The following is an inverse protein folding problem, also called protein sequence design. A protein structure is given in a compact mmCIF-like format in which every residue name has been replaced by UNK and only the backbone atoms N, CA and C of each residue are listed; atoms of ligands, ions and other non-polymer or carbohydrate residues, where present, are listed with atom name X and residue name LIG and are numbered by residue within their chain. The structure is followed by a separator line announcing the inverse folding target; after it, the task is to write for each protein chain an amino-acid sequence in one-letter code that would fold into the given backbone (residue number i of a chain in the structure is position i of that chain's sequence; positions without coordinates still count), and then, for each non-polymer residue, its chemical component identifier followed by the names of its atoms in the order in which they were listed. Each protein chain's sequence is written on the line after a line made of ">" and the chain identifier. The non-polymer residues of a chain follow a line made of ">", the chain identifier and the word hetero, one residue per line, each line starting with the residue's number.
data_IF_875175844926
#
_entry.id   IF_875175844926
#
_cell.length_a   1.000
_cell.length_b   1.000
_cell.length_c   1.000
_cell.angle_alpha   90.00
_cell.angle_beta   90.00
_cell.angle_gamma   90.00
#
_symmetry.space_group_name_H-M   'P 1'
#
loop_
_entity.id
_entity.type
_entity.pdbx_description
1 polymer ?
#
# COMPACT_ATOMS: atom_id res chain seq x y z
N UNK A 1 -3.76 22.86 -4.58
CA UNK A 1 -3.99 21.83 -5.51
C UNK A 1 -2.72 20.73 -6.31
N UNK A 2 -2.88 19.83 -6.12
CA UNK A 2 -2.34 18.99 -6.90
C UNK A 2 -1.97 18.43 -7.98
N UNK A 3 -1.18 18.56 -9.27
CA UNK A 3 -1.24 18.08 -10.34
C UNK A 3 0.15 17.43 -10.64
N UNK A 4 -0.28 16.41 -11.65
CA UNK A 4 0.25 15.09 -12.02
C UNK A 4 0.09 14.60 -13.43
N UNK A 5 0.52 13.70 -14.05
CA UNK A 5 -0.16 13.17 -15.03
C UNK A 5 0.36 11.22 -14.64
N UNK A 6 -0.70 10.24 -15.08
CA UNK A 6 -0.44 8.79 -14.90
C UNK A 6 -0.37 8.28 -15.55
N UNK A 7 0.71 7.55 -15.59
CA UNK A 7 1.44 6.71 -16.39
C UNK A 7 1.22 5.35 -15.93
N UNK A 8 1.05 4.65 -15.34
CA UNK A 8 0.59 3.59 -15.21
C UNK A 8 -0.15 3.21 -13.43
N UNK A 9 -0.48 2.09 -13.77
CA UNK A 9 -1.39 1.55 -12.18
C UNK A 9 -1.47 -0.05 -12.29
N UNK A 10 -1.41 -0.27 -10.81
CA UNK A 10 -1.58 -1.77 -10.54
C UNK A 10 -2.49 -1.60 -9.25
N UNK A 11 -3.45 -2.45 -9.27
CA UNK A 11 -3.74 -3.05 -7.89
C UNK A 11 -4.22 -4.70 -7.49
N UNK A 12 -3.86 -4.60 -6.47
CA UNK A 12 -4.07 -6.37 -6.00
C UNK A 12 -4.90 -6.17 -4.89
N UNK A 13 -5.60 -7.04 -4.44
CA UNK A 13 -6.53 -7.77 -3.45
C UNK A 13 -6.89 -8.93 -3.32
N UNK A 14 -7.20 -9.98 -2.41
CA UNK A 14 -8.09 -11.19 -2.46
C UNK A 14 -9.19 -11.23 -3.64
N UNK A 15 -8.82 -12.05 -4.56
CA UNK A 15 -9.92 -12.14 -5.71
C UNK A 15 -9.86 -11.02 -6.63
N UNK A 16 -9.23 -9.99 -6.85
CA UNK A 16 -8.67 -8.57 -7.62
C UNK A 16 -7.25 -8.17 -7.67
N UNK A 17 -7.64 -9.29 -8.93
CA UNK A 17 -5.55 -9.69 -9.46
C UNK A 17 -5.77 -8.35 -10.82
N UNK A 18 -6.67 -8.18 -11.45
CA UNK A 18 -6.29 -7.52 -12.80
C UNK A 18 -7.54 -6.67 -12.83
N UNK A 19 -8.01 -5.66 -14.25
CA UNK A 19 -8.26 -4.11 -14.31
C UNK A 19 -9.62 -4.79 -14.46
N UNK A 20 -10.22 -5.88 -14.94
CA UNK A 20 -11.65 -6.28 -15.29
C UNK A 20 -12.29 -6.33 -13.55
N UNK A 21 -11.53 -7.17 -12.57
CA UNK A 21 -11.71 -7.83 -11.80
C UNK A 21 -12.11 -6.60 -10.88
N UNK A 22 -11.21 -5.32 -11.01
CA UNK A 22 -11.15 -4.10 -10.31
C UNK A 22 -12.74 -3.77 -10.85
N UNK A 23 -13.03 -2.91 -12.50
CA UNK A 23 -13.43 -2.58 -12.77
C UNK A 23 -15.06 -3.32 -12.50
N UNK A 24 -15.68 -4.88 -12.68
CA UNK A 24 -16.33 -5.44 -11.70
C UNK A 24 -17.01 -4.93 -10.33
N UNK A 25 -15.62 -4.82 -9.41
CA UNK A 25 -15.81 -4.45 -8.14
C UNK A 25 -16.24 -3.12 -7.80
N UNK A 26 -15.55 -1.97 -8.92
CA UNK A 26 -16.38 -0.69 -8.58
C UNK A 26 -17.41 -0.44 -8.96
N UNK A 27 -18.38 -1.23 -9.92
CA UNK A 27 -19.40 -1.20 -10.37
C UNK A 27 -20.23 -2.06 -9.12
N UNK A 28 -19.85 -2.66 -8.92
CA UNK A 28 -21.18 -3.83 -7.67
C UNK A 28 -20.48 -3.03 -6.07
N UNK A 29 -19.58 -2.73 -5.75
CA UNK A 29 -19.61 -2.44 -4.12
C UNK A 29 -19.50 -3.93 -3.36
N UNK A 30 -19.05 -4.82 -3.82
CA UNK A 30 -19.01 -5.85 -3.43
C UNK A 30 -18.07 -6.48 -3.08
N UNK A 31 -17.24 -7.23 -2.26
CA UNK A 31 -16.04 -7.99 -1.85
C UNK A 31 -16.36 -9.81 -1.93
N UNK A 32 -15.46 -10.26 -2.87
CA UNK A 32 -15.44 -11.61 -2.99
C UNK A 32 -16.01 -12.35 -1.73
N UNK A 33 -16.26 -13.19 -1.78
CA UNK A 33 -16.49 -14.01 -0.94
C UNK A 33 -15.38 -15.12 -0.62
N UNK A 34 -14.37 -15.28 0.34
CA UNK A 34 -13.57 -16.26 0.34
C UNK A 34 -12.42 -16.44 -0.44
N UNK A 35 -11.84 -15.33 -1.61
CA UNK A 35 -11.46 -15.41 -2.50
C UNK A 35 -9.53 -15.71 -2.37
N UNK A 36 -9.65 -16.60 -3.26
CA UNK A 36 -7.65 -16.69 -3.05
C UNK A 36 -6.67 -15.41 -3.22
N UNK A 37 -5.90 -15.80 -2.36
CA UNK A 37 -4.89 -14.46 -2.63
C UNK A 37 -3.83 -14.31 -3.59
N UNK A 38 -3.61 -12.99 -4.17
CA UNK A 38 -3.55 -12.92 -5.03
C UNK A 38 -1.55 -13.72 -5.45
N UNK A 39 -1.54 -14.30 -6.83
CA UNK A 39 0.05 -15.34 -7.08
C UNK A 39 0.72 -13.73 -7.00
N UNK A 40 2.27 -14.02 -6.46
CA UNK A 40 2.97 -13.30 -6.17
C UNK A 40 4.52 -13.48 -6.96
N UNK A 41 4.55 -13.87 -7.99
CA UNK A 41 5.70 -14.47 -8.92
C UNK A 41 7.01 -14.03 -8.24
N UNK A 42 7.14 -12.45 -8.45
CA UNK A 42 7.82 -11.48 -8.76
C UNK A 42 8.96 -11.96 -7.02
N UNK A 43 8.29 -12.75 -5.79
CA UNK A 43 8.56 -13.00 -4.61
C UNK A 43 9.40 -14.26 -4.77
N UNK A 44 10.19 -14.51 -4.33
CA UNK A 44 10.47 -15.67 -3.99
C UNK A 44 9.84 -16.28 -2.78
N UNK A 45 9.88 -17.60 -2.94
CA UNK A 45 8.92 -18.35 -2.01
C UNK A 45 9.17 -18.10 -0.75
N UNK A 46 9.96 -18.17 -0.08
CA UNK A 46 10.36 -17.80 1.50
C UNK A 46 10.42 -16.82 1.79
N UNK A 47 10.69 -15.54 1.08
CA UNK A 47 10.04 -14.37 1.80
C UNK A 47 8.71 -13.85 1.39
N UNK A 48 8.05 -14.79 0.39
CA UNK A 48 6.78 -14.32 0.42
C UNK A 48 5.97 -14.99 2.16
N UNK A 49 6.56 -16.09 2.01
CA UNK A 49 5.85 -16.77 3.48
C UNK A 49 6.27 -15.68 4.61
N UNK A 50 7.06 -15.31 5.06
CA UNK A 50 7.26 -13.74 5.82
C UNK A 50 6.82 -12.68 5.87
N UNK A 51 5.95 -12.26 4.89
CA UNK A 51 5.73 -11.14 4.89
C UNK A 51 4.69 -11.08 4.88
N UNK A 52 3.46 -10.17 5.41
CA UNK A 52 2.40 -9.71 5.74
C UNK A 52 1.61 -9.61 4.50
N UNK A 53 0.10 -10.18 4.63
CA UNK A 53 -0.15 -10.01 3.44
C UNK A 53 -0.61 -8.87 2.56
N UNK A 54 -0.51 -7.11 3.62
CA UNK A 54 -0.48 -6.58 3.04
C UNK A 54 0.86 -6.16 2.19
N UNK A 55 2.18 -6.19 3.08
CA UNK A 55 3.49 -5.78 2.64
C UNK A 55 4.18 -6.80 1.39
N UNK A 56 3.46 -8.10 1.35
CA UNK A 56 3.59 -8.82 0.21
C UNK A 56 2.62 -8.57 -1.01
N UNK A 57 1.74 -7.95 -1.17
CA UNK A 57 0.48 -7.03 -1.91
C UNK A 57 1.25 -6.35 -2.21
N UNK A 58 2.05 -5.30 -1.59
CA UNK A 58 2.70 -3.95 -2.22
C UNK A 58 4.09 -4.10 -2.59
N UNK A 59 4.74 -5.21 -1.80
CA UNK A 59 6.49 -5.36 -2.65
C UNK A 59 5.89 -6.09 -4.35
N UNK A 60 5.09 -6.89 -4.52
CA UNK A 60 4.59 -7.53 -5.97
C UNK A 60 4.41 -6.56 -6.56
N UNK A 61 3.23 -5.07 -6.06
CA UNK A 61 2.87 -4.36 -6.97
C UNK A 61 4.05 -3.50 -7.58
N UNK A 62 5.12 -2.93 -6.36
CA UNK A 62 6.21 -2.15 -6.62
C UNK A 62 7.06 -2.56 -7.57
N UNK A 63 7.19 -4.17 -7.47
CA UNK A 63 8.15 -4.73 -8.26
C UNK A 63 7.84 -4.42 -9.76
N UNK A 64 6.59 -4.98 -9.82
CA UNK A 64 6.16 -5.26 -11.12
C UNK A 64 6.15 -3.63 -11.96
N UNK A 65 5.87 -2.41 -11.30
CA UNK A 65 5.86 -0.87 -11.89
C UNK A 65 7.68 -0.98 -12.04
N UNK A 66 8.47 -1.37 -11.37
CA UNK A 66 9.75 -1.30 -11.17
C UNK A 66 10.66 -2.17 -12.77
N UNK A 67 10.00 -2.90 -12.97
CA UNK A 67 10.09 -3.53 -13.91
C UNK A 67 9.97 -3.03 -15.35
N UNK A 68 9.04 -2.10 -14.98
CA UNK A 68 8.46 -2.12 -16.85
C UNK A 68 8.59 0.13 -16.50
N UNK A 69 9.27 0.03 -15.79
CA UNK A 69 9.35 1.88 -15.46
C UNK A 69 10.49 2.74 -15.04
N UNK A 70 11.80 3.39 -15.47
CA UNK A 70 12.65 3.62 -14.93
C UNK A 70 12.19 4.74 -13.62
N UNK A 71 12.27 4.34 -12.59
CA UNK A 71 11.63 4.83 -11.52
C UNK A 71 12.65 6.19 -10.83
N UNK A 72 12.73 7.27 -10.31
CA UNK A 72 13.69 8.30 -10.05
C UNK A 72 13.48 7.94 -8.42
N UNK A 73 12.11 7.96 -7.66
CA UNK A 73 11.64 8.30 -6.45
C UNK A 73 10.84 7.16 -6.38
N UNK A 74 10.78 6.08 -4.99
CA UNK A 74 9.57 5.31 -4.43
C UNK A 74 9.14 5.91 -3.33
N UNK A 75 8.00 5.90 -2.84
CA UNK A 75 6.84 6.25 -1.77
C UNK A 75 6.15 5.04 -1.41
N UNK A 76 6.04 4.38 -0.10
CA UNK A 76 5.53 3.13 0.20
C UNK A 76 3.97 4.08 1.49
N UNK A 77 3.11 4.22 1.03
CA UNK A 77 2.14 4.71 2.11
C UNK A 77 1.37 3.71 2.87
N UNK A 78 1.64 3.25 4.50
CA UNK A 78 0.08 2.33 4.56
C UNK A 78 -0.19 2.96 6.11
N UNK A 79 -1.14 3.24 6.88
CA UNK A 79 -1.92 3.66 7.67
C UNK A 79 -1.21 2.44 9.22
N UNK A 80 -1.24 1.16 9.03
CA UNK A 80 -0.92 0.10 9.57
C UNK A 80 0.46 -0.47 9.79
N UNK A 81 1.11 -0.30 8.46
CA UNK A 81 2.63 -0.80 8.56
C UNK A 81 2.56 -2.46 8.75
N UNK A 82 3.05 -2.84 9.46
CA UNK A 82 3.17 -4.39 10.27
C UNK A 82 2.52 -4.45 11.52
N UNK A 83 1.42 -3.23 11.94
CA UNK A 83 1.20 -3.34 13.41
C UNK A 83 0.69 -4.75 13.97
N UNK A 84 -0.20 -5.99 13.00
CA UNK A 84 -0.27 -7.08 13.87
C UNK A 84 1.16 -7.92 14.22
N UNK A 85 2.09 -7.70 13.38
CA UNK A 85 3.67 -8.01 13.68
C UNK A 85 3.98 -7.78 15.40
N UNK A 86 4.14 -5.91 15.23
CA UNK A 86 4.31 -5.44 16.23
C UNK A 86 3.51 -6.01 17.51
N UNK A 87 2.31 -6.58 17.30
CA UNK A 87 1.35 -6.88 18.28
C UNK A 87 2.15 -8.50 18.92
N UNK A 88 2.07 -9.23 18.06
CA UNK A 88 3.01 -10.47 18.38
C UNK A 88 3.57 -10.45 19.22
N UNK A 89 5.10 -9.26 18.51
CA UNK A 89 6.28 -9.07 19.47
C UNK A 89 5.86 -8.49 20.57
N UNK A 90 5.00 -7.52 21.30
CA UNK A 90 4.67 -7.19 22.15
C UNK A 90 4.05 -8.09 23.50
N UNK A 91 3.20 -9.29 22.49
CA UNK A 91 2.46 -10.13 23.01
C UNK A 91 3.72 -10.98 23.55
N UNK A 92 4.78 -11.37 22.64
CA UNK A 92 5.77 -12.58 23.02
C UNK A 92 6.42 -11.74 24.65
N UNK A 93 7.02 -10.21 24.61
CA UNK A 93 7.71 -9.54 25.31
C UNK A 93 6.81 -9.52 26.92
N UNK A 94 5.57 -9.48 26.72
CA UNK A 94 4.62 -9.49 27.85
C UNK A 94 4.77 -10.67 28.40
N UNK A 95 4.86 -11.81 27.81
CA UNK A 95 4.74 -13.50 27.84
C UNK A 95 5.88 -14.08 28.52
N UNK A 96 6.74 -12.93 28.52
CA UNK A 96 8.37 -13.44 28.80
C UNK A 96 9.00 -14.44 27.87
N UNK A 97 8.51 -14.39 26.66
CA UNK A 97 9.43 -14.90 25.31
C UNK A 97 10.51 -14.57 24.92
N UNK A 98 11.33 -15.24 24.32
CA UNK A 98 12.40 -14.88 23.34
C UNK A 98 11.83 -14.14 22.03
N UNK A 99 11.98 -12.94 22.20
CA UNK A 99 11.95 -12.60 20.49
C UNK A 99 12.53 -13.09 19.37
N UNK A 100 11.64 -13.21 18.19
CA UNK A 100 12.50 -13.90 17.29
C UNK A 100 12.90 -12.52 16.14
N UNK A 101 14.58 -12.39 16.16
CA UNK A 101 15.36 -11.75 15.77
C UNK A 101 15.13 -10.97 14.08
N UNK A 102 13.81 -12.06 13.51
CA UNK A 102 13.99 -11.95 12.24
C UNK A 102 12.30 -11.13 12.55
N UNK A 103 11.42 -11.35 13.22
CA UNK A 103 10.10 -10.58 13.21
C UNK A 103 10.45 -9.35 14.01
N UNK A 104 11.31 -9.00 14.58
CA UNK A 104 11.75 -8.14 15.06
C UNK A 104 12.12 -6.92 13.94
N UNK A 105 12.68 -7.77 13.31
CA UNK A 105 13.54 -6.65 11.41
C UNK A 105 12.79 -6.39 10.70
N UNK A 106 11.15 -7.61 10.47
CA UNK A 106 10.26 -7.10 9.62
C UNK A 106 9.07 -6.47 10.12
N UNK A 107 8.82 -6.23 11.17
CA UNK A 107 7.98 -5.08 12.15
C UNK A 107 7.92 -3.55 12.12
N UNK A 108 9.16 -3.17 11.33
CA UNK A 108 9.34 -1.76 11.19
C UNK A 108 8.16 -1.23 9.88
N UNK A 109 7.49 -0.11 9.74
CA UNK A 109 6.77 0.46 8.92
C UNK A 109 7.54 0.27 7.68
N UNK A 110 8.61 0.56 7.39
CA UNK A 110 9.26 0.62 6.17
C UNK A 110 9.71 -0.72 5.27
N UNK A 111 9.25 -1.60 6.14
CA UNK A 111 9.52 -3.35 5.31
C UNK A 111 9.29 -3.95 4.35
N UNK A 112 7.93 -3.46 3.47
CA UNK A 112 7.78 -3.39 2.35
C UNK A 112 8.42 -2.77 1.06
N UNK A 113 9.19 -1.31 1.50
CA UNK A 113 10.27 -0.48 0.78
C UNK A 113 11.23 -0.81 0.86
N UNK A 114 12.10 -1.32 1.88
CA UNK A 114 13.10 -1.86 1.95
C UNK A 114 13.51 -3.32 1.38
N UNK A 115 12.43 -4.13 1.36
CA UNK A 115 12.31 -5.42 0.70
C UNK A 115 11.86 -4.84 -0.85
N UNK A 116 11.00 -4.23 -1.04
CA UNK A 116 11.30 -3.87 -2.95
C UNK A 116 12.22 -3.67 -3.46
N UNK A 117 12.90 -2.36 -2.58
CA UNK A 117 14.48 -1.92 -2.97
C UNK A 117 15.63 -2.95 -3.17
N UNK A 118 15.67 -3.87 -1.73
CA UNK A 118 16.62 -5.34 -2.23
C UNK A 118 15.91 -5.98 -2.88
N UNK A 119 14.93 -6.55 -3.29
CA UNK A 119 14.22 -7.46 -4.29
C UNK A 119 14.61 -6.43 -5.75
N UNK A 120 14.00 -5.77 -5.98
CA UNK A 120 14.52 -5.24 -7.02
C UNK A 120 15.55 -4.49 -7.72
N UNK A 121 16.14 -4.29 -6.77
CA UNK A 121 18.35 -3.84 -7.07
C UNK A 121 18.08 -2.74 -7.45
N UNK A 122 17.23 -1.82 -7.08
CA UNK A 122 16.73 -0.39 -7.62
C UNK A 122 17.42 0.29 -6.34
N UNK A 123 18.33 0.94 -6.79
CA UNK A 123 19.44 2.05 -5.84
C UNK A 123 18.36 3.34 -6.28
N UNK A 124 17.65 3.59 -6.18
CA UNK A 124 16.87 4.95 -5.89
C UNK A 124 16.56 5.10 -4.58
N UNK A 125 15.99 6.68 -3.96
CA UNK A 125 15.57 6.93 -2.77
C UNK A 125 13.89 6.29 -2.82
N UNK A 126 14.02 6.03 -1.52
CA UNK A 126 12.70 5.28 -1.03
C UNK A 126 12.14 6.02 0.15
N UNK A 127 11.16 6.35 0.47
CA UNK A 127 10.31 7.44 1.44
C UNK A 127 8.85 6.14 2.45
N UNK A 128 8.60 5.97 3.37
CA UNK A 128 7.31 5.65 3.82
C UNK A 128 6.76 5.89 5.20
N UNK A 129 5.90 6.59 4.81
CA UNK A 129 4.67 7.28 4.99
C UNK A 129 3.65 6.79 5.87
N UNK A 130 3.29 7.19 6.96
CA UNK A 130 2.26 6.68 7.85
C UNK A 130 1.46 8.07 8.34
N UNK A 131 0.15 8.06 7.11
CA UNK A 131 -0.75 9.44 7.50
C UNK A 131 -2.25 9.30 8.04
N UNK A 132 -2.17 8.28 8.24
CA UNK A 132 -3.34 7.73 8.89
C UNK A 132 -4.88 8.05 7.48
N UNK A 133 -5.67 7.54 7.98
CA UNK A 133 -6.69 7.98 7.20
C UNK A 133 -6.53 8.56 5.85
N UNK A 134 -5.46 9.73 5.47
CA UNK A 134 -5.34 10.88 4.43
C UNK A 134 -4.23 10.28 3.63
N UNK A 135 -3.40 9.05 4.32
CA UNK A 135 -2.16 8.15 3.73
C UNK A 135 -2.19 8.77 2.07
N UNK A 136 -3.10 7.99 1.06
CA UNK A 136 -3.02 8.66 -0.16
C UNK A 136 -2.66 9.67 -0.74
N UNK A 137 -3.92 10.44 0.02
CA UNK A 137 -3.05 12.38 -0.18
C UNK A 137 -1.66 12.52 0.36
N UNK A 138 -1.26 12.15 1.11
CA UNK A 138 -0.07 12.31 1.48
C UNK A 138 0.72 12.20 0.80
N UNK A 139 0.83 10.54 0.03
CA UNK A 139 1.77 10.10 -0.86
C UNK A 139 1.65 11.06 -1.77
N UNK A 140 0.43 11.53 -2.58
CA UNK A 140 0.18 12.17 -3.77
C UNK A 140 1.07 13.42 -3.58
N UNK A 141 0.91 14.09 -2.20
CA UNK A 141 1.48 15.52 -1.74
C UNK A 141 2.85 15.28 -2.31
N UNK A 142 3.76 14.48 -1.53
CA UNK A 142 5.24 13.88 -1.36
C UNK A 142 5.41 13.57 -2.44
N UNK A 143 4.79 12.94 -3.76
CA UNK A 143 4.64 12.64 -4.98
C UNK A 143 5.44 13.59 -6.09
N UNK A 144 4.28 14.79 -5.94
CA UNK A 144 4.01 16.22 -6.65
C UNK A 144 5.34 16.66 -6.13
N UNK A 145 5.87 17.00 -4.74
CA UNK A 145 6.84 17.60 -4.05
C UNK A 145 8.18 16.94 -5.19
N UNK A 146 8.04 15.91 -5.12
CA UNK A 146 9.62 15.41 -5.64
C UNK A 146 9.62 15.32 -6.96
N UNK A 147 8.24 15.25 -8.08
CA UNK A 147 7.85 16.02 -9.39
C UNK A 147 8.76 17.32 -9.65
N UNK A 148 8.54 17.96 -8.45
CA UNK A 148 9.06 19.79 -8.46
C UNK A 148 9.85 19.45 -8.10
N UNK A 149 10.76 18.84 -7.61
CA UNK A 149 12.50 18.94 -7.34
C UNK A 149 13.04 18.10 -8.57
N UNK A 150 12.51 17.57 -9.30
CA UNK A 150 13.18 17.59 -10.47
C UNK A 150 13.27 15.76 -10.28
N UNK A 151 12.37 14.81 -10.06
CA UNK A 151 12.20 13.48 -10.63
C UNK A 151 11.39 13.39 -11.75
N UNK A 152 11.72 12.87 -12.32
CA UNK A 152 10.83 12.43 -13.51
C UNK A 152 9.80 11.61 -13.51
N UNK A 153 9.95 10.21 -12.79
CA UNK A 153 9.02 9.24 -12.36
C UNK A 153 9.35 8.87 -11.12
N UNK A 154 7.75 9.08 -10.27
CA UNK A 154 7.71 8.96 -9.03
C UNK A 154 6.65 7.32 -8.71
N UNK A 155 7.33 6.47 -7.99
CA UNK A 155 6.26 5.22 -7.58
C UNK A 155 5.62 5.46 -6.70
N UNK A 156 4.47 5.36 -6.46
CA UNK A 156 3.65 5.68 -5.30
C UNK A 156 3.18 4.24 -4.82
N UNK A 157 3.21 3.72 -3.99
CA UNK A 157 2.35 2.10 -3.59
C UNK A 157 1.70 2.47 -2.29
N UNK A 158 0.44 2.48 -2.55
CA UNK A 158 -0.48 2.63 -0.90
C UNK A 158 -1.15 1.34 -0.60
N UNK A 159 -0.82 0.94 0.39
CA UNK A 159 -1.12 -0.41 1.18
C UNK A 159 -2.03 -0.78 2.24
N UNK A 160 -2.60 -1.88 2.48
CA UNK A 160 -2.97 -1.81 3.75
C UNK A 160 -2.61 -3.85 3.88
N UNK A 161 -2.31 -4.40 5.24
CA UNK A 161 -2.84 -5.53 5.80
C UNK A 161 -3.94 -5.96 6.81
N UNK A 162 -4.00 -6.94 7.61
CA UNK A 162 -4.58 -7.12 8.20
C UNK A 162 -4.69 -6.59 9.53
N UNK A 163 -5.49 -5.96 9.85
CA UNK A 163 -5.61 -5.08 11.38
C UNK A 163 -5.25 -6.09 12.70
N UNK A 164 -5.01 -6.00 13.57
CA UNK A 164 -5.45 -7.52 14.85
C UNK A 164 -6.91 -6.71 14.88
N UNK A 165 -7.59 -7.94 15.71
CA UNK A 165 -9.09 -7.86 15.62
C UNK A 165 -9.66 -6.50 16.98
N UNK A 166 -8.33 -6.41 17.81
CA UNK A 166 -8.88 -5.80 19.24
C UNK A 166 -8.47 -4.14 18.47
N UNK A 167 -7.57 -3.85 17.52
CA UNK A 167 -8.23 -2.55 16.41
C UNK A 167 -8.90 -2.17 15.98
N UNK A 168 -9.81 -3.67 15.61
CA UNK A 168 -11.15 -2.93 14.16
C UNK A 168 -12.41 -2.52 14.89
N UNK A 169 -12.28 -2.47 16.18
CA UNK A 169 -13.74 -1.26 16.84
C UNK A 169 -13.06 0.01 16.48
N UNK A 170 -12.03 0.51 16.46
CA UNK A 170 -11.64 1.78 16.26
C UNK A 170 -11.38 2.29 14.63
N UNK A 171 -11.39 1.25 13.77
CA UNK A 171 -11.65 1.98 12.48
C UNK A 171 -12.83 2.28 11.89
N UNK A 172 -13.03 3.19 11.09
CA UNK A 172 -13.91 3.42 10.53
C UNK A 172 -14.08 2.99 9.44
N UNK A 173 -13.00 2.37 8.49
CA UNK A 173 -12.69 1.55 7.26
C UNK A 173 -12.98 0.05 7.75
N UNK A 174 -13.17 -0.98 7.06
CA UNK A 174 -12.90 -2.30 7.11
C UNK A 174 -12.66 -2.60 5.18
N UNK A 175 -11.21 -2.79 4.76
CA UNK A 175 -11.08 -3.32 3.58
C UNK A 175 -10.28 -4.86 4.04
N UNK A 176 -10.40 -5.64 2.36
CA UNK A 176 -9.39 -6.83 2.43
C UNK A 176 -7.70 -6.13 2.30
N UNK A 177 -6.94 -6.80 2.87
CA UNK A 177 -5.40 -6.47 2.22
C UNK A 177 -5.65 -6.72 1.11
N UNK A 178 -5.11 -4.81 0.57
CA UNK A 178 -4.75 -4.83 -0.65
C UNK A 178 -3.25 -3.72 -1.16
N UNK A 179 -2.93 -3.71 -2.29
CA UNK A 179 -1.85 -2.63 -2.58
C UNK A 179 -2.57 -2.20 -4.09
N UNK A 180 -2.31 -0.45 -4.04
CA UNK A 180 -2.53 0.53 -5.36
C UNK A 180 -1.16 0.98 -5.74
N UNK A 181 -0.05 0.51 -6.86
CA UNK A 181 0.71 1.12 -7.01
C UNK A 181 0.63 2.11 -8.48
N UNK A 182 0.77 3.35 -8.35
CA UNK A 182 0.82 4.37 -9.17
C UNK A 182 2.11 5.21 -9.86
N UNK A 183 2.19 5.05 -11.24
CA UNK A 183 3.95 5.77 -11.91
C UNK A 183 3.25 6.55 -12.30
N UNK A 184 3.86 8.37 -11.71
CA UNK A 184 3.47 9.82 -11.31
C UNK A 184 4.40 10.02 -12.36
N UNK A 185 4.10 10.91 -13.39
CA UNK A 185 5.25 11.74 -14.06
C UNK A 185 4.29 13.35 -13.80
N UNK A 186 5.12 14.66 -13.69
CA UNK A 186 4.62 15.91 -14.06
C UNK A 186 3.75 15.89 -14.93
N UNK A 187 2.49 16.71 -14.96
CA UNK A 187 1.31 17.02 -15.70
C UNK A 187 0.62 17.54 -14.94
N UNK A 188 -0.93 17.56 -15.97
CA UNK A 188 -1.93 18.14 -15.16
C UNK A 188 -3.34 17.45 -16.06
N UNK A 189 -2.70 16.33 -16.50
CA UNK A 189 -4.07 15.15 -16.38
C UNK A 189 -5.00 14.87 -15.31
N UNK A 190 -4.20 15.25 -13.86
CA UNK A 190 -5.31 14.92 -12.95
C UNK A 190 -5.14 16.20 -12.01
N UNK A 191 -6.01 16.78 -11.45
CA UNK A 191 -5.85 17.50 -10.37
C UNK A 191 -6.55 17.49 -8.92
N UNK A 192 -6.08 17.29 -7.79
CA UNK A 192 -6.97 17.10 -7.10
C UNK A 192 -6.66 18.33 -5.91
N UNK A 193 -7.98 18.43 -5.49
CA UNK A 193 -8.11 19.52 -4.60
C UNK A 193 -8.94 18.83 -2.99
N UNK A 194 -8.11 19.77 -1.59
CA UNK A 194 -8.90 19.28 -0.49
C UNK A 194 -10.34 19.79 -0.88
N UNK A 195 -11.08 18.82 -0.64
CA UNK A 195 -12.72 18.98 0.24
C UNK A 195 -12.84 18.50 1.28
N UNK A 196 -13.77 19.09 2.07
CA UNK A 196 -14.78 18.97 3.34
C UNK A 196 -15.39 17.60 3.13
N UNK A 197 -14.88 16.30 3.75
CA UNK A 197 -15.54 15.16 3.12
C UNK A 197 -17.17 15.35 3.88
N UNK A 198 -17.96 15.19 3.20
CA UNK A 198 -19.15 15.07 4.10
C UNK A 198 -19.73 13.39 3.89
N UNK A 199 -19.77 12.88 5.08
CA UNK A 199 -19.73 11.31 5.49
C UNK A 199 -21.48 11.22 5.61
N UNK A 200 -21.66 10.84 4.32
CA UNK A 200 -23.34 10.29 4.65
C UNK A 200 -23.13 9.09 5.59
N UNK A 201 -24.66 9.26 6.45
CA UNK A 201 -24.70 8.48 8.10
C UNK A 201 -24.20 6.85 7.46
N UNK A 202 -25.05 6.53 6.63
CA UNK A 202 -25.02 5.18 6.46
C UNK A 202 -23.67 4.79 5.23
N UNK A 203 -23.08 4.96 4.49
CA UNK A 203 -21.46 4.55 3.97
C UNK A 203 -20.93 4.08 4.64
N UNK A 204 -20.40 2.43 4.71
CA UNK A 204 -18.65 2.83 5.56
C UNK A 204 -17.91 3.12 4.41
N UNK A 205 -17.10 4.23 4.94
CA UNK A 205 -15.97 4.70 4.60
C UNK A 205 -15.30 3.71 3.74
N UNK A 206 -13.95 3.57 2.44
CA UNK A 206 -13.45 2.95 2.30
C UNK A 206 -12.05 3.67 2.64
N UNK A 207 -11.02 2.79 2.40
CA UNK A 207 -9.60 3.65 1.73
C UNK A 207 -9.75 4.08 1.57
N UNK A 208 -8.54 5.55 1.52
CA UNK A 208 -8.48 6.72 0.21
C UNK A 208 -7.91 5.78 -1.08
N UNK A 209 -7.04 4.59 -0.88
CA UNK A 209 -6.61 4.07 -1.63
C UNK A 209 -7.40 3.31 -2.57
N UNK A 210 -8.68 3.01 -2.29
CA UNK A 210 -9.64 2.33 -2.69
C UNK A 210 -10.95 3.23 -3.00
N UNK A 211 -10.75 4.54 -2.63
CA UNK A 211 -12.13 5.06 -3.32
C UNK A 211 -11.90 6.44 -4.38
N UNK A 212 -10.54 5.81 -4.70
CA UNK A 212 -10.09 6.34 -6.03
C UNK A 212 -10.62 5.44 -7.79
N UNK A 213 -10.95 4.14 -7.41
CA UNK A 213 -11.76 3.45 -8.31
C UNK A 213 -13.08 3.74 -8.25
#
# INVERSE_FOLDING_TARGET
>A
MLSFSLLDSQALSPGLADEAAWQAWAQQGRWPVDPPFPATPLLPMMMARRLSQGSRLAVQVGLSLLACHAIDYAIFVSRHGELARSVTLLQALADGQALSPTDFSMSVHNTAAGLCYIQGKAAIPMTSLAAGENGLMAGLTEAVCALQAGARRVLLVAFEGPVPEFHRPWLADEAPPHALGLVLEAGDQWRCEGARRTVEPHVRPLPQSLACW
#
